data_IF_349651707876
#
_entry.id   IF_349651707876
#
_cell.length_a   1.000
_cell.length_b   1.000
_cell.length_c   1.000
_cell.angle_alpha   90.00
_cell.angle_beta   90.00
_cell.angle_gamma   90.00
#
_symmetry.space_group_name_H-M   'P 1'
#
loop_
_entity.id
_entity.type
_entity.pdbx_description
1 polymer ?
#
# COMPACT_ATOMS: atom_id res chain seq x y z
N UNK A 1 -12.21 -1.54 40.95
CA UNK A 1 -11.60 -0.31 41.24
C UNK A 1 -10.66 -0.19 39.93
N UNK A 2 -10.85 -1.47 39.26
CA UNK A 2 -9.71 -1.51 38.20
C UNK A 2 -10.63 -0.86 36.78
N UNK A 3 -12.24 -1.29 36.74
CA UNK A 3 -12.58 -0.30 35.79
C UNK A 3 -12.47 1.06 35.70
N UNK A 4 -11.89 1.53 36.42
CA UNK A 4 -12.00 3.32 36.97
C UNK A 4 -10.92 3.68 35.55
N UNK A 5 -10.07 2.81 35.08
CA UNK A 5 -8.82 3.61 34.53
C UNK A 5 -8.93 2.64 33.24
N UNK A 6 -10.26 1.88 32.70
CA UNK A 6 -9.97 1.61 31.64
C UNK A 6 -9.74 2.76 30.85
N UNK A 7 -9.48 2.56 29.12
CA UNK A 7 -9.26 3.55 28.60
C UNK A 7 -7.76 4.22 28.82
N UNK A 8 -7.26 4.42 29.81
CA UNK A 8 -5.25 4.83 30.23
C UNK A 8 -4.38 3.76 29.83
N UNK A 9 -3.42 4.85 29.29
CA UNK A 9 -2.59 4.49 29.07
C UNK A 9 -1.28 5.07 29.72
N UNK A 10 -0.20 4.12 29.85
CA UNK A 10 1.16 4.82 30.70
C UNK A 10 2.18 4.38 30.27
N UNK A 11 2.94 5.49 29.42
CA UNK A 11 4.23 5.51 28.90
C UNK A 11 5.35 5.97 29.82
N UNK A 12 6.28 4.53 30.29
CA UNK A 12 7.09 4.80 31.24
C UNK A 12 8.61 5.37 30.20
N UNK A 13 9.38 6.60 30.56
CA UNK A 13 10.09 6.14 29.35
C UNK A 13 11.90 7.56 30.29
N UNK A 14 12.76 7.15 29.79
CA UNK A 14 13.70 8.13 30.34
C UNK A 14 14.07 9.04 29.55
N UNK A 15 13.57 9.25 28.83
CA UNK A 15 13.90 10.47 27.89
C UNK A 15 13.31 11.76 28.89
N UNK A 16 14.16 12.66 28.44
CA UNK A 16 14.13 14.20 29.05
C UNK A 16 13.17 14.95 28.14
N UNK A 17 12.59 15.11 26.89
CA UNK A 17 11.61 15.84 26.34
C UNK A 17 10.03 15.86 27.04
N UNK A 18 9.61 17.34 26.37
CA UNK A 18 8.12 16.95 26.63
C UNK A 18 7.36 16.23 26.45
N UNK A 19 6.38 15.62 27.42
CA UNK A 19 5.04 15.11 27.32
C UNK A 19 4.08 14.69 25.53
N UNK A 20 4.10 15.82 25.34
CA UNK A 20 3.93 16.02 23.69
C UNK A 20 4.90 15.05 22.29
N UNK A 21 5.78 15.28 22.97
CA UNK A 21 7.04 14.65 21.97
C UNK A 21 7.10 13.66 22.27
N UNK A 22 7.09 13.00 23.00
CA UNK A 22 7.51 11.66 24.08
C UNK A 22 5.82 10.68 23.64
N UNK A 23 5.07 11.54 23.76
CA UNK A 23 3.72 10.75 23.22
C UNK A 23 3.29 10.84 21.39
N UNK A 24 4.47 11.56 20.63
CA UNK A 24 4.39 11.19 19.57
C UNK A 24 4.98 10.30 18.78
N UNK A 25 6.18 9.89 19.62
CA UNK A 25 7.17 9.03 19.65
C UNK A 25 6.38 7.80 19.67
N UNK A 26 5.65 7.71 20.45
CA UNK A 26 5.36 6.43 20.92
C UNK A 26 4.23 5.98 19.75
N UNK A 27 3.78 7.33 19.67
CA UNK A 27 2.15 7.11 18.56
C UNK A 27 2.71 6.54 17.29
N UNK A 28 4.08 6.94 17.07
CA UNK A 28 5.13 6.34 15.81
C UNK A 28 5.32 4.80 15.42
N UNK A 29 5.50 4.75 16.73
CA UNK A 29 5.51 2.79 17.28
C UNK A 29 4.45 2.17 16.81
N UNK A 30 3.58 2.12 16.62
CA UNK A 30 2.25 1.67 15.31
C UNK A 30 2.88 1.72 14.21
N UNK A 31 3.05 2.73 13.69
CA UNK A 31 3.91 2.80 11.98
C UNK A 31 4.87 1.51 12.00
N UNK A 32 5.17 1.36 12.71
CA UNK A 32 6.45 0.49 12.08
C UNK A 32 5.75 -1.51 13.00
N UNK A 33 4.93 -1.45 13.11
CA UNK A 33 3.89 -2.42 13.54
C UNK A 33 3.31 -2.72 12.24
N UNK A 34 2.89 -1.88 11.87
CA UNK A 34 2.16 -1.74 10.79
C UNK A 34 2.53 -1.88 9.37
N UNK A 35 3.87 -1.39 9.14
CA UNK A 35 4.79 -1.69 8.78
C UNK A 35 5.19 -3.32 8.42
N UNK A 36 5.61 -3.84 9.42
CA UNK A 36 5.88 -5.45 9.69
C UNK A 36 4.31 -6.27 9.25
N UNK A 37 3.31 -6.10 10.07
CA UNK A 37 2.11 -6.60 9.12
C UNK A 37 1.35 -6.46 7.79
N UNK A 38 2.13 -5.22 7.12
CA UNK A 38 1.94 -5.43 5.66
C UNK A 38 2.68 -6.25 5.13
N UNK A 39 4.16 -6.13 5.32
CA UNK A 39 5.39 -7.22 4.75
C UNK A 39 4.79 -8.42 4.90
N UNK A 40 4.57 -9.01 5.98
CA UNK A 40 3.64 -10.31 6.91
C UNK A 40 2.56 -10.78 5.60
N UNK A 41 1.50 -10.33 5.86
CA UNK A 41 0.66 -10.53 4.90
C UNK A 41 0.35 -9.96 3.52
N UNK A 42 0.56 -9.01 3.51
CA UNK A 42 0.06 -8.28 2.23
C UNK A 42 0.75 -8.61 1.18
N UNK A 43 2.37 -8.90 1.64
CA UNK A 43 3.60 -8.97 0.53
C UNK A 43 3.94 -10.43 0.69
N UNK A 44 3.32 -11.07 1.27
CA UNK A 44 3.40 -12.80 1.90
C UNK A 44 5.11 -12.89 2.49
N UNK A 45 5.52 -12.20 2.76
CA UNK A 45 7.12 -12.25 3.71
C UNK A 45 7.21 -13.31 4.44
N UNK A 46 6.04 -14.15 4.68
CA UNK A 46 5.89 -14.95 5.39
C UNK A 46 5.26 -15.86 5.03
N UNK A 47 5.46 -17.62 4.83
CA UNK A 47 6.53 -17.89 4.91
C UNK A 47 7.64 -17.75 4.29
N UNK A 48 8.91 -18.22 4.56
CA UNK A 48 10.05 -18.03 4.16
C UNK A 48 10.52 -19.51 3.64
N UNK A 49 10.49 -19.46 2.29
CA UNK A 49 10.01 -21.08 1.70
C UNK A 49 11.87 -21.00 1.26
N UNK A 50 12.73 -20.58 1.21
CA UNK A 50 14.45 -20.14 1.16
C UNK A 50 15.38 -20.78 2.15
N UNK A 51 16.21 -21.59 1.76
CA UNK A 51 17.29 -22.27 2.43
C UNK A 51 18.55 -21.67 2.17
N UNK A 52 18.64 -21.15 1.53
CA UNK A 52 19.65 -20.19 1.14
C UNK A 52 19.61 -18.93 1.98
N UNK A 53 20.38 -18.37 2.29
CA UNK A 53 20.98 -17.10 3.69
C UNK A 53 21.10 -15.95 2.28
N UNK A 54 21.39 -15.86 1.14
CA UNK A 54 21.36 -15.36 0.23
C UNK A 54 19.60 -14.94 -0.39
N UNK A 55 19.60 -16.15 -0.50
CA UNK A 55 18.09 -16.52 -1.21
C UNK A 55 16.87 -15.51 -0.01
N UNK A 56 16.75 -15.69 1.44
CA UNK A 56 16.31 -15.20 2.44
C UNK A 56 16.82 -14.06 2.27
N UNK A 57 17.85 -13.18 2.21
CA UNK A 57 18.36 -11.85 2.58
C UNK A 57 17.41 -10.95 1.25
N UNK A 58 17.50 -11.91 0.07
CA UNK A 58 17.42 -10.85 -1.25
C UNK A 58 16.03 -11.19 -0.91
N UNK A 59 14.91 -12.23 -0.59
CA UNK A 59 13.30 -11.93 -0.60
C UNK A 59 12.97 -11.03 0.42
N UNK A 60 13.86 -11.09 1.61
CA UNK A 60 13.36 -9.45 2.42
C UNK A 60 13.76 -8.13 2.19
N UNK A 61 14.37 -8.13 1.05
CA UNK A 61 14.80 -7.14 0.34
C UNK A 61 13.80 -6.22 -0.51
N UNK A 62 13.20 -7.51 -1.43
CA UNK A 62 12.21 -7.32 -2.65
C UNK A 62 10.97 -6.77 -1.18
N UNK A 63 11.06 -7.27 -0.18
CA UNK A 63 9.46 -7.21 0.32
C UNK A 63 9.57 -5.63 1.15
N UNK A 64 11.19 -5.09 0.98
CA UNK A 64 11.36 -4.10 1.78
C UNK A 64 11.29 -3.03 1.43
N UNK A 65 11.55 -3.36 -0.75
CA UNK A 65 11.42 -2.69 -1.69
C UNK A 65 10.21 -2.41 -1.91
N UNK A 66 9.06 -2.96 -1.83
CA UNK A 66 7.64 -2.94 -1.54
C UNK A 66 7.38 -2.14 -0.94
N UNK A 67 7.51 -2.47 0.24
CA UNK A 67 7.12 -1.83 1.55
C UNK A 67 7.20 -0.14 1.28
N UNK A 68 8.59 0.11 1.01
CA UNK A 68 8.81 1.77 0.49
C UNK A 68 8.19 2.15 -0.58
N UNK A 69 7.70 1.71 -1.49
CA UNK A 69 7.15 2.09 -2.90
C UNK A 69 5.86 2.61 -2.31
N UNK A 70 5.26 1.50 -1.82
CA UNK A 70 3.52 1.24 -1.00
C UNK A 70 3.80 2.73 -0.01
N UNK A 71 4.63 3.15 0.97
CA UNK A 71 4.56 4.19 1.60
C UNK A 71 4.62 4.94 1.00
N UNK A 72 5.37 5.14 -0.03
CA UNK A 72 5.57 6.61 -0.88
C UNK A 72 4.33 6.60 -1.74
N UNK A 73 3.12 5.86 -1.91
CA UNK A 73 2.15 6.04 -2.59
C UNK A 73 0.94 6.21 -1.96
N UNK A 74 0.73 5.15 -0.21
CA UNK A 74 0.39 5.55 0.58
C UNK A 74 0.28 7.53 0.81
N UNK A 75 1.61 8.02 1.08
CA UNK A 75 1.44 9.41 1.48
C UNK A 75 0.80 10.45 0.37
N UNK A 76 1.05 10.20 -0.78
CA UNK A 76 0.64 10.68 -2.60
C UNK A 76 -0.86 10.84 -1.81
N UNK A 77 -1.36 9.76 -1.50
CA UNK A 77 -2.91 9.39 -1.04
C UNK A 77 -3.29 9.98 -0.19
N UNK A 78 -3.08 10.33 0.53
CA UNK A 78 -3.02 11.19 2.57
C UNK A 78 -3.03 12.90 2.11
N UNK A 79 -1.79 13.31 1.29
CA UNK A 79 -2.26 14.36 0.54
C UNK A 79 -3.58 15.06 0.09
N UNK A 80 -3.90 13.89 -1.17
CA UNK A 80 -5.14 14.02 -1.55
C UNK A 80 -6.28 14.39 -0.57
N UNK A 81 -6.11 13.53 0.95
CA UNK A 81 -7.15 13.62 1.74
C UNK A 81 -8.14 12.37 1.27
N UNK A 82 -7.41 11.65 1.10
CA UNK A 82 -8.28 10.12 0.25
C UNK A 82 -7.53 8.90 0.85
N UNK A 83 -8.55 8.54 2.07
CA UNK A 83 -7.75 7.24 2.97
C UNK A 83 -8.76 6.25 2.32
N UNK A 84 -7.38 5.13 1.93
CA UNK A 84 -7.47 3.84 1.44
C UNK A 84 -6.98 2.94 2.23
N UNK A 85 -7.26 1.69 2.32
CA UNK A 85 -6.65 0.96 3.73
C UNK A 85 -5.62 0.40 2.73
N UNK A 86 -4.50 -0.19 3.54
CA UNK A 86 -3.52 -0.95 2.41
C UNK A 86 -3.69 -2.31 1.99
N UNK A 87 -5.01 -2.95 2.41
CA UNK A 87 -5.51 -4.01 1.73
C UNK A 87 -6.32 -4.05 0.21
N UNK A 88 -7.29 -2.79 0.44
CA UNK A 88 -8.22 -2.16 -0.17
C UNK A 88 -6.71 -1.78 -1.63
N UNK A 89 -5.96 -1.06 -1.64
CA UNK A 89 -5.01 -0.54 -2.26
C UNK A 89 -3.99 -1.74 -3.23
N UNK A 90 -3.74 -2.69 -2.28
CA UNK A 90 -2.80 -3.28 -2.75
C UNK A 90 -3.80 -4.58 -3.90
N UNK A 91 -4.88 -5.13 -3.15
CA UNK A 91 -6.23 -5.90 -3.74
C UNK A 91 -6.66 -5.37 -5.30
N UNK A 92 -6.83 -4.16 -4.87
CA UNK A 92 -6.88 -2.66 -6.02
C UNK A 92 -6.04 -3.39 -7.44
N UNK A 93 -4.63 -3.22 -6.77
CA UNK A 93 -3.35 -3.02 -8.03
C UNK A 93 -3.26 -4.48 -8.46
N UNK A 94 -3.43 -5.49 -7.78
CA UNK A 94 -2.69 -7.13 -8.31
C UNK A 94 -4.24 -6.99 -8.69
N UNK A 95 -5.42 -6.28 -9.04
CA UNK A 95 -6.74 -7.15 -10.01
C UNK A 95 -7.07 -6.25 -10.62
N UNK A 96 -5.73 -5.24 -11.09
CA UNK A 96 -5.74 -4.38 -12.41
C UNK A 96 -5.27 -5.09 -13.11
N UNK A 97 -6.25 -5.87 -14.10
CA UNK A 97 -5.94 -6.51 -15.26
C UNK A 97 -6.78 -6.26 -16.39
N UNK A 98 -6.00 -6.30 -17.74
CA UNK A 98 -6.72 -6.16 -18.79
C UNK A 98 -6.92 -8.01 -19.86
N UNK A 99 -8.01 -8.07 -20.08
CA UNK A 99 -8.02 -9.32 -21.41
C UNK A 99 -8.04 -8.40 -22.60
N UNK A 100 -7.44 -9.34 -23.66
CA UNK A 100 -7.69 -9.47 -24.53
C UNK A 100 -8.93 -9.52 -25.38
N UNK A 101 -9.86 -8.29 -26.18
CA UNK A 101 -11.33 -9.51 -26.94
C UNK A 101 -11.07 -9.05 -28.72
N UNK A 102 -10.58 -10.55 -29.17
CA UNK A 102 -10.62 -11.06 -30.46
C UNK A 102 -9.72 -10.01 -31.10
N UNK A 103 -8.73 -9.04 -30.91
CA UNK A 103 -7.74 -8.76 -31.23
C UNK A 103 -8.16 -6.75 -31.52
N UNK A 104 -9.18 -6.94 -30.73
CA UNK A 104 -10.18 -5.23 -31.22
C UNK A 104 -9.65 -4.26 -30.18
N UNK A 105 -9.94 -5.05 -29.01
CA UNK A 105 -10.11 -4.40 -27.99
C UNK A 105 -9.56 -4.84 -26.75
N UNK A 106 -8.91 -3.78 -25.28
CA UNK A 106 -9.04 -4.41 -24.39
C UNK A 106 -9.77 -4.34 -23.50
N UNK A 107 -10.45 -5.17 -22.66
CA UNK A 107 -11.49 -5.16 -21.44
C UNK A 107 -10.99 -5.18 -20.01
N UNK A 108 -11.35 -4.31 -19.35
CA UNK A 108 -10.80 -4.17 -17.99
C UNK A 108 -11.89 -5.70 -17.14
N UNK A 109 -10.49 -6.10 -16.37
CA UNK A 109 -11.40 -7.56 -15.59
C UNK A 109 -11.48 -7.37 -14.31
N UNK A 110 -11.55 -5.71 -13.56
CA UNK A 110 -11.11 -5.01 -12.65
C UNK A 110 -13.10 -4.04 -12.47
N UNK A 111 -13.25 -4.38 -11.27
CA UNK A 111 -14.57 -3.03 -10.95
C UNK A 111 -13.65 -1.81 -10.38
N UNK A 112 -14.83 -0.82 -9.99
CA UNK A 112 -14.45 0.29 -9.48
C UNK A 112 -14.55 0.48 -8.06
N UNK A 113 -13.85 0.94 -7.36
CA UNK A 113 -13.77 0.94 -5.92
C UNK A 113 -12.76 2.20 -5.50
N UNK A 114 -13.13 2.91 -4.26
CA UNK A 114 -12.80 3.94 -3.48
C UNK A 114 -10.97 3.91 -3.59
N UNK A 115 -10.46 2.67 -4.09
CA UNK A 115 -8.67 2.60 -4.08
C UNK A 115 -8.55 3.07 -5.80
N UNK A 116 -9.38 2.63 -6.50
CA UNK A 116 -9.24 2.90 -7.93
C UNK A 116 -9.49 4.72 -8.75
N UNK A 117 -10.29 4.73 -8.39
CA UNK A 117 -11.11 6.10 -7.86
C UNK A 117 -9.94 7.24 -7.68
N UNK A 118 -9.24 6.92 -6.11
CA UNK A 118 -7.97 7.52 -5.50
C UNK A 118 -6.63 7.68 -6.70
N UNK A 119 -6.51 6.02 -7.08
CA UNK A 119 -5.48 6.13 -8.08
C UNK A 119 -5.63 7.01 -9.83
N UNK A 120 -6.91 6.91 -9.77
CA UNK A 120 -7.43 7.69 -11.03
C UNK A 120 -7.43 9.49 -10.99
N UNK A 121 -7.41 9.66 -9.57
CA UNK A 121 -7.39 10.70 -9.47
C UNK A 121 -5.72 11.34 -8.98
N UNK A 122 -4.70 10.78 -8.40
CA UNK A 122 -3.58 11.23 -8.06
C UNK A 122 -2.64 10.95 -9.66
N UNK A 123 -3.59 9.71 -10.34
CA UNK A 123 -2.72 9.62 -11.89
C UNK A 123 -2.45 10.76 -12.48
N UNK A 124 -4.05 11.54 -12.35
CA UNK A 124 -4.80 11.73 -13.76
C UNK A 124 -4.90 11.06 -14.97
N UNK A 125 -4.68 9.26 -15.14
CA UNK A 125 -4.82 8.34 -15.99
C UNK A 125 -6.51 7.91 -15.77
N UNK A 126 -7.15 7.56 -17.38
CA UNK A 126 -8.24 7.57 -17.01
C UNK A 126 -8.56 5.22 -16.82
N UNK A 127 -8.25 5.27 -15.31
CA UNK A 127 -7.68 4.04 -15.25
C UNK A 127 -9.38 3.17 -14.63
N UNK A 128 -10.62 4.20 -15.11
CA UNK A 128 -11.82 3.33 -14.83
C UNK A 128 -12.51 2.82 -15.70
N UNK A 129 -12.01 3.04 -17.56
CA UNK A 129 -12.86 2.38 -18.14
C UNK A 129 -13.15 1.34 -18.57
N UNK A 130 -14.17 0.69 -18.60
CA UNK A 130 -13.81 -0.92 -19.18
C UNK A 130 -13.70 -1.56 -19.82
N UNK A 131 -13.43 -0.67 -21.45
CA UNK A 131 -12.42 -0.65 -22.52
C UNK A 131 -11.36 -0.17 -23.23
N UNK A 132 -10.28 -0.34 -23.94
CA UNK A 132 -9.63 0.22 -23.68
C UNK A 132 -8.88 -0.25 -25.25
N UNK A 133 -9.01 0.81 -26.50
CA UNK A 133 -8.72 0.48 -27.64
C UNK A 133 -6.77 0.59 -27.20
N UNK A 134 -6.70 -0.99 -28.37
CA UNK A 134 -5.00 -0.85 -28.13
C UNK A 134 -4.25 0.47 -28.45
N UNK A 135 -4.55 1.44 -28.93
CA UNK A 135 -3.66 2.57 -29.01
C UNK A 135 -3.69 3.42 -27.75
N UNK A 136 -4.53 3.93 -27.35
CA UNK A 136 -4.70 4.00 -25.88
C UNK A 136 -4.46 3.84 -24.77
N UNK A 137 -4.60 1.84 -24.45
CA UNK A 137 -3.60 1.64 -23.22
C UNK A 137 -2.28 1.41 -23.75
N UNK A 138 -1.46 1.53 -25.00
CA UNK A 138 -0.36 1.96 -25.03
C UNK A 138 0.10 3.10 -24.58
N UNK A 139 -0.48 4.19 -24.84
CA UNK A 139 -0.50 5.29 -24.63
C UNK A 139 -0.30 5.42 -22.77
N UNK A 140 -1.46 4.72 -22.01
CA UNK A 140 -1.29 4.89 -20.55
C UNK A 140 0.32 3.67 -20.27
N UNK A 141 0.11 3.10 -20.99
CA UNK A 141 1.29 2.17 -20.22
C UNK A 141 2.48 2.83 -20.64
N UNK A 142 2.83 3.64 -21.33
CA UNK A 142 4.16 4.71 -21.94
C UNK A 142 4.14 5.54 -20.82
N UNK A 143 2.95 6.16 -20.17
CA UNK A 143 2.89 7.18 -19.40
C UNK A 143 2.64 6.76 -18.02
N UNK A 144 2.33 5.59 -17.66
CA UNK A 144 2.93 4.89 -16.70
C UNK A 144 4.53 4.73 -16.59
N UNK A 145 5.28 4.01 -17.68
CA UNK A 145 6.40 4.02 -18.00
C UNK A 145 8.06 4.72 -17.35
N UNK A 146 6.92 6.19 -17.22
CA UNK A 146 8.07 7.71 -17.34
C UNK A 146 8.55 8.00 -16.10
#
# INVERSE_FOLDING_TARGET
EEEKYDGYYAVATNLADSVKDILAVSQKRYQIEDCFRIMKTNFNGRPVNHRLSERIRAHFLICYTALLVYRLLEVRLDDQKTHVTPNDLITTLKNMNVTNVHDIEYMALYKGSKALDALTQLTMLPLDRCHYRPKDLNKLIKKISK
#
